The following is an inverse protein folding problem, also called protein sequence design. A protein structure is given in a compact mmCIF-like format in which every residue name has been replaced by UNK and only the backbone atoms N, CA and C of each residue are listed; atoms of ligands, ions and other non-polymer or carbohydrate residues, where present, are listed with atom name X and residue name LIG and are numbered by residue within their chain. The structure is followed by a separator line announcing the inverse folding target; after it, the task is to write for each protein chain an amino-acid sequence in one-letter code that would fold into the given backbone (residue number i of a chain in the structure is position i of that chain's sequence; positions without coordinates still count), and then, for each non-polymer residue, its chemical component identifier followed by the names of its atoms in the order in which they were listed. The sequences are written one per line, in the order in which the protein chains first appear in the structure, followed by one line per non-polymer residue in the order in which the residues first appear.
data_IF_568452629393
#
_entry.id   IF_568452629393
#
_cell.length_a   1.000
_cell.length_b   1.000
_cell.length_c   1.000
_cell.angle_alpha   90.00
_cell.angle_beta   90.00
_cell.angle_gamma   90.00
#
_symmetry.space_group_name_H-M   'P 1'
#
loop_
_entity.id
_entity.type
_entity.pdbx_description
1 polymer ?
#
# COMPACT_ATOMS: atom_id res chain seq x y z
N UNK A 1 8.43 15.90 -6.50
CA UNK A 1 8.21 16.54 -4.98
C UNK A 1 9.23 15.88 -4.24
N UNK A 2 9.24 14.18 -4.39
CA UNK A 2 10.09 13.44 -3.59
C UNK A 2 11.50 13.50 -4.37
N UNK A 3 11.60 13.32 -5.44
CA UNK A 3 12.42 13.38 -6.38
C UNK A 3 13.45 15.13 -6.62
N UNK A 4 13.02 15.99 -6.43
CA UNK A 4 13.21 17.19 -6.29
C UNK A 4 14.30 16.76 -4.53
N UNK A 5 13.88 16.60 -3.63
CA UNK A 5 14.00 16.92 -2.82
C UNK A 5 15.24 16.01 -2.43
N UNK A 6 15.16 14.63 -3.08
CA UNK A 6 16.27 14.00 -3.10
C UNK A 6 17.33 14.44 -3.37
N UNK A 7 17.52 15.05 -5.16
CA UNK A 7 18.06 15.90 -6.06
C UNK A 7 19.13 17.21 -4.75
N UNK A 8 17.68 17.44 -4.46
CA UNK A 8 18.49 18.86 -3.34
C UNK A 8 19.22 18.49 -2.02
N UNK A 9 18.61 16.97 -1.61
CA UNK A 9 19.35 16.38 -0.60
C UNK A 9 20.60 15.92 -1.11
N UNK A 10 20.59 15.05 -1.65
CA UNK A 10 22.07 14.77 -2.61
C UNK A 10 23.27 15.73 -2.66
N UNK A 11 22.61 17.40 -3.41
CA UNK A 11 23.15 18.70 -4.03
C UNK A 11 23.47 19.58 -2.50
N UNK A 12 23.10 19.68 -1.50
CA UNK A 12 23.40 20.38 -0.36
C UNK A 12 24.79 19.45 0.34
N UNK A 13 25.48 19.81 0.65
CA UNK A 13 26.51 19.48 1.94
C UNK A 13 26.21 19.51 3.02
N UNK A 14 25.20 20.21 3.77
CA UNK A 14 24.93 20.88 4.89
C UNK A 14 23.86 19.54 5.42
N UNK A 15 23.22 18.58 4.55
CA UNK A 15 22.09 17.89 4.93
C UNK A 15 23.26 16.96 5.56
N UNK A 16 22.18 16.23 6.60
CA UNK A 16 22.60 15.22 7.78
C UNK A 16 21.94 13.68 6.79
N UNK A 17 22.88 13.28 6.09
CA UNK A 17 21.91 12.05 5.09
C UNK A 17 21.86 10.61 5.79
N UNK A 18 22.64 10.41 7.01
CA UNK A 18 22.85 9.24 7.83
C UNK A 18 21.21 9.90 8.93
N UNK A 19 20.71 10.91 8.70
CA UNK A 19 19.53 12.00 9.47
C UNK A 19 18.16 10.94 8.48
N UNK A 20 19.00 11.63 7.46
CA UNK A 20 17.54 11.39 6.14
C UNK A 20 17.09 10.03 6.14
N UNK A 21 18.59 9.13 6.09
CA UNK A 21 17.87 7.64 5.69
C UNK A 21 17.21 7.05 6.58
N UNK A 22 17.87 7.40 8.16
CA UNK A 22 16.93 6.70 9.67
C UNK A 22 15.66 7.10 9.29
N UNK A 23 15.25 8.71 8.77
CA UNK A 23 13.97 9.01 8.64
C UNK A 23 13.25 8.22 7.63
N UNK A 24 13.60 7.82 6.67
CA UNK A 24 13.19 6.59 5.12
C UNK A 24 13.01 5.45 6.10
N UNK A 25 14.62 4.93 7.03
CA UNK A 25 13.91 3.45 7.46
C UNK A 25 12.43 3.53 7.90
N UNK A 26 13.06 4.46 9.16
CA UNK A 26 12.12 4.22 10.33
C UNK A 26 9.96 4.22 9.84
N UNK A 27 10.59 5.42 8.58
CA UNK A 27 9.15 4.95 7.96
C UNK A 27 8.50 3.79 7.15
N UNK A 28 9.84 3.66 6.22
CA UNK A 28 9.14 2.13 5.58
C UNK A 28 8.84 0.81 6.91
N UNK A 29 9.69 0.59 8.30
CA UNK A 29 9.16 0.31 9.25
C UNK A 29 7.89 -0.16 9.63
N UNK A 30 7.15 1.20 9.88
CA UNK A 30 6.30 1.75 10.36
C UNK A 30 4.74 1.38 9.18
N UNK A 31 5.27 1.51 8.28
CA UNK A 31 4.69 0.89 6.75
C UNK A 31 4.62 -0.26 6.67
N UNK A 32 5.39 -1.07 6.87
CA UNK A 32 5.67 -2.97 6.87
C UNK A 32 5.05 -3.41 8.17
N UNK A 33 4.68 -2.68 9.55
CA UNK A 33 4.50 -3.29 10.61
C UNK A 33 3.10 -3.05 10.67
N UNK A 34 2.34 -1.91 9.65
CA UNK A 34 1.46 -2.02 9.73
C UNK A 34 0.46 -3.00 9.07
N UNK A 35 1.16 -2.87 7.48
CA UNK A 35 0.75 -3.83 6.27
C UNK A 35 0.68 -5.88 6.70
N UNK A 36 1.72 -5.90 7.67
CA UNK A 36 1.90 -7.15 8.18
C UNK A 36 0.56 -7.46 9.25
N UNK A 37 0.45 -6.50 10.31
CA UNK A 37 -0.82 -6.58 11.33
C UNK A 37 -2.25 -6.59 10.27
N UNK A 38 -2.10 -6.10 9.18
CA UNK A 38 -3.60 -5.90 8.37
C UNK A 38 -3.79 -6.97 7.47
N UNK A 39 -2.58 -7.50 7.47
CA UNK A 39 -2.83 -9.26 6.46
C UNK A 39 -3.21 -10.62 7.87
N UNK A 40 -2.61 -10.16 9.20
CA UNK A 40 -2.46 -10.89 10.05
C UNK A 40 -4.04 -10.83 10.53
N UNK A 41 -4.86 -9.33 10.55
CA UNK A 41 -5.94 -9.31 11.35
C UNK A 41 -6.86 -9.99 10.24
N UNK A 42 -6.72 -9.55 8.65
CA UNK A 42 -7.89 -10.24 7.63
C UNK A 42 -7.74 -11.86 7.91
N UNK A 43 -6.61 -12.31 8.07
CA UNK A 43 -6.83 -13.73 7.88
C UNK A 43 -7.28 -14.26 9.17
N UNK A 44 -7.16 -13.20 10.91
CA UNK A 44 -7.55 -14.39 11.69
C UNK A 44 -9.36 -13.67 11.42
N UNK A 45 -9.70 -12.57 10.94
CA UNK A 45 -11.23 -12.82 10.41
C UNK A 45 -12.05 -13.58 9.69
N UNK A 46 -11.21 -14.16 8.93
CA UNK A 46 -11.79 -15.43 7.42
C UNK A 46 -11.95 -16.82 8.64
N UNK A 47 -10.85 -16.78 9.24
CA UNK A 47 -10.69 -18.53 10.36
C UNK A 47 -11.71 -17.95 11.55
N UNK A 48 -11.93 -17.06 11.82
CA UNK A 48 -12.26 -16.89 13.59
C UNK A 48 -13.39 -17.85 13.90
N UNK A 49 -14.11 -18.25 13.33
CA UNK A 49 -15.06 -19.31 13.89
C UNK A 49 -14.41 -20.78 14.00
N UNK A 50 -13.03 -20.84 13.26
CA UNK A 50 -12.75 -22.47 13.29
C UNK A 50 -11.94 -22.47 14.46
N UNK A 51 -11.46 -23.70 14.39
CA UNK A 51 -10.39 -24.34 15.25
C UNK A 51 -9.00 -23.65 15.41
N UNK A 52 -8.39 -23.58 16.48
CA UNK A 52 -7.67 -22.94 16.90
C UNK A 52 -6.13 -23.46 16.20
N UNK A 53 -5.81 -24.75 16.09
CA UNK A 53 -4.86 -25.09 15.17
C UNK A 53 -4.79 -24.90 14.00
N UNK A 54 -6.13 -24.76 12.48
CA UNK A 54 -6.74 -23.98 11.94
C UNK A 54 -6.29 -23.16 11.83
N UNK A 55 -6.80 -21.82 12.54
CA UNK A 55 -6.51 -20.52 12.58
C UNK A 55 -4.88 -20.32 12.55
N UNK A 56 -3.94 -20.99 13.49
CA UNK A 56 -2.43 -21.12 13.69
C UNK A 56 -2.04 -21.35 11.82
N UNK A 57 -2.60 -22.42 11.78
CA UNK A 57 -2.10 -23.17 10.33
C UNK A 57 -2.34 -22.38 8.88
N UNK A 58 -3.55 -21.51 8.95
CA UNK A 58 -3.84 -20.78 8.08
C UNK A 58 -3.30 -18.68 7.94
N UNK A 59 -3.26 -18.54 8.97
CA UNK A 59 -2.24 -17.11 9.47
C UNK A 59 -0.62 -17.88 9.11
N UNK A 60 -0.62 -18.59 9.42
CA UNK A 60 1.22 -19.19 9.29
C UNK A 60 1.36 -18.99 7.89
N UNK A 61 0.39 -20.23 7.15
CA UNK A 61 0.75 -20.42 5.86
C UNK A 61 0.77 -19.39 5.01
N UNK A 62 -0.27 -18.26 5.03
CA UNK A 62 -0.78 -16.82 4.54
C UNK A 62 0.39 -16.20 4.87
N UNK A 63 1.24 -15.96 5.84
CA UNK A 63 2.28 -15.06 5.92
C UNK A 63 3.77 -15.62 5.28
N UNK A 64 3.79 -16.88 4.90
CA UNK A 64 4.96 -17.89 4.38
C UNK A 64 4.66 -16.92 2.83
N UNK A 65 3.18 -17.55 2.43
CA UNK A 65 2.72 -17.02 0.84
C UNK A 65 2.98 -15.85 0.45
N UNK A 66 2.38 -14.48 1.52
CA UNK A 66 2.43 -13.53 1.50
C UNK A 66 4.31 -12.60 1.07
N UNK A 67 5.10 -13.45 2.11
CA UNK A 67 6.58 -12.61 2.28
C UNK A 67 7.07 -13.20 0.89
N UNK A 68 7.00 -14.58 0.84
CA UNK A 68 7.58 -15.39 -0.32
C UNK A 68 7.34 -14.61 -1.69
N UNK A 69 5.43 -14.26 -2.21
CA UNK A 69 5.01 -13.93 -3.00
C UNK A 69 5.42 -12.57 -3.37
N UNK A 70 5.01 -11.68 -2.22
CA UNK A 70 5.31 -10.05 -2.60
C UNK A 70 6.83 -10.08 -2.41
N UNK A 71 7.96 -10.29 -1.63
CA UNK A 71 8.78 -9.80 -1.78
C UNK A 71 9.62 -10.75 -3.03
N UNK A 72 9.37 -11.66 -3.50
CA UNK A 72 9.66 -12.34 -4.73
C UNK A 72 9.47 -11.50 -6.14
N UNK A 73 8.18 -10.74 -5.98
CA UNK A 73 7.49 -10.30 -7.17
C UNK A 73 8.23 -8.98 -7.32
N UNK A 74 8.45 -8.52 -5.66
CA UNK A 74 9.75 -6.88 -5.99
C UNK A 74 11.09 -6.92 -6.34
N UNK A 75 11.36 -7.97 -6.11
CA UNK A 75 12.74 -8.77 -6.23
C UNK A 75 12.42 -9.09 -7.85
N UNK A 76 11.68 -9.93 -8.80
CA UNK A 76 11.62 -10.04 -9.93
C UNK A 76 11.19 -8.69 -10.77
N UNK A 77 10.99 -7.35 -10.21
CA UNK A 77 10.82 -5.98 -11.18
C UNK A 77 12.09 -5.41 -10.89
N UNK A 78 13.00 -5.22 -9.44
CA UNK A 78 14.22 -5.02 -9.46
C UNK A 78 15.40 -5.82 -10.47
N UNK A 79 15.11 -6.68 -10.88
CA UNK A 79 16.17 -7.62 -11.29
C UNK A 79 15.33 -7.56 -13.28
N UNK A 80 14.66 -6.71 -13.46
CA UNK A 80 14.22 -6.42 -14.90
C UNK A 80 14.49 -5.36 -15.07
N UNK A 81 15.08 -4.38 -13.98
CA UNK A 81 15.71 -3.34 -14.15
C UNK A 81 17.55 -3.49 -14.37
N UNK A 82 17.92 -4.28 -13.34
CA UNK A 82 19.37 -4.55 -13.39
C UNK A 82 19.36 -5.51 -14.95
N UNK A 83 18.83 -6.28 -15.79
CA UNK A 83 19.13 -6.83 -16.62
C UNK A 83 18.59 -5.96 -17.95
N UNK A 84 17.90 -4.64 -17.59
CA UNK A 84 17.82 -3.48 -18.44
C UNK A 84 18.92 -3.02 -18.51
N UNK A 85 20.12 -2.68 -17.84
CA UNK A 85 21.37 -1.91 -17.67
C UNK A 85 22.08 -3.16 -18.31
N UNK A 86 22.27 -4.31 -17.70
CA UNK A 86 23.37 -5.49 -18.48
C UNK A 86 22.84 -4.99 -19.98
N UNK A 87 21.66 -5.14 -20.47
CA UNK A 87 21.25 -5.19 -21.81
C UNK A 87 22.07 -4.21 -22.61
N UNK A 88 22.30 -2.69 -22.22
CA UNK A 88 22.39 -1.59 -22.71
C UNK A 88 24.17 -1.64 -22.91
N UNK A 89 24.79 -2.73 -22.53
CA UNK A 89 26.44 -2.99 -22.17
C UNK A 89 26.65 -4.01 -23.44
N UNK A 90 25.87 -4.13 -24.07
CA UNK A 90 25.92 -5.26 -24.95
C UNK A 90 26.12 -4.85 -26.43
N UNK A 91 27.01 -5.05 -27.20
CA UNK A 91 26.81 -4.90 -28.49
C UNK A 91 26.10 -4.79 -29.45
N UNK A 92 24.72 -5.43 -29.46
CA UNK A 92 23.58 -6.21 -29.97
C UNK A 92 22.90 -4.88 -29.69
N UNK A 93 22.69 -4.25 -31.31
CA UNK A 93 21.26 -3.67 -31.50
C UNK A 93 20.06 -3.71 -30.83
N UNK A 94 19.55 -4.65 -31.12
CA UNK A 94 18.49 -5.24 -30.26
C UNK A 94 18.41 -5.40 -28.85
N UNK A 95 19.21 -6.35 -28.20
CA UNK A 95 19.68 -6.08 -26.72
C UNK A 95 19.61 -4.25 -26.32
N UNK A 96 19.95 -3.49 -26.73
CA UNK A 96 20.71 -2.20 -26.54
C UNK A 96 18.77 -1.29 -26.44
N UNK A 97 18.09 -2.19 -28.00
CA UNK A 97 16.85 -1.06 -27.74
C UNK A 97 15.68 -2.24 -26.61
N UNK A 98 15.80 -3.11 -26.13
CA UNK A 98 15.15 -3.82 -25.02
C UNK A 98 15.45 -3.68 -23.60
N UNK A 99 17.15 -3.04 -23.61
CA UNK A 99 17.82 -2.19 -22.50
C UNK A 99 16.54 -1.01 -21.62
N UNK A 100 16.81 -0.28 -23.24
CA UNK A 100 16.20 1.06 -22.74
C UNK A 100 14.97 0.62 -22.96
N UNK A 101 13.52 0.11 -23.04
CA UNK A 101 12.50 -0.26 -22.96
C UNK A 101 12.34 -0.54 -21.44
N UNK A 102 13.25 -1.51 -21.15
CA UNK A 102 12.99 -2.12 -19.23
C UNK A 102 13.38 -0.75 -18.37
N UNK A 103 14.56 -0.11 -18.78
CA UNK A 103 14.81 0.91 -17.79
C UNK A 103 14.18 2.39 -17.64
N UNK A 104 12.90 2.34 -18.97
CA UNK A 104 12.07 3.22 -19.13
C UNK A 104 10.68 2.88 -18.24
N UNK A 105 10.51 1.39 -18.24
CA UNK A 105 9.43 1.07 -17.79
C UNK A 105 9.58 0.80 -16.10
N UNK A 106 10.92 0.11 -15.48
CA UNK A 106 11.10 -0.13 -14.52
C UNK A 106 10.54 1.51 -13.39
N UNK A 107 10.91 2.92 -13.48
CA UNK A 107 10.60 3.63 -13.23
C UNK A 107 8.94 3.65 -12.48
N UNK A 108 8.09 3.31 -14.46
CA UNK A 108 6.50 2.97 -14.29
C UNK A 108 6.29 1.91 -13.28
N UNK A 109 7.01 1.03 -13.39
CA UNK A 109 5.71 -0.17 -12.43
C UNK A 109 6.34 0.31 -10.97
N UNK A 110 7.26 0.70 -10.25
CA UNK A 110 7.85 1.30 -9.06
C UNK A 110 6.66 2.08 -8.73
N UNK A 111 6.48 3.55 -9.52
CA UNK A 111 5.43 4.23 -8.88
C UNK A 111 4.06 3.28 -9.19
N UNK A 112 3.27 2.79 -10.57
CA UNK A 112 2.37 2.35 -10.21
C UNK A 112 1.95 1.28 -8.75
N UNK A 113 2.71 0.79 -8.43
CA UNK A 113 3.09 -0.24 -7.16
C UNK A 113 2.62 0.90 -5.94
N UNK A 114 3.40 1.70 -6.20
CA UNK A 114 2.97 2.97 -5.14
C UNK A 114 1.30 3.41 -4.78
N UNK A 115 1.02 3.78 -6.08
CA UNK A 115 -0.11 4.31 -6.06
C UNK A 115 -0.84 2.79 -5.84
N UNK A 116 -0.89 1.68 -6.68
CA UNK A 116 -2.03 0.64 -6.16
C UNK A 116 -1.56 -0.08 -4.74
N UNK A 117 -0.50 0.02 -4.49
CA UNK A 117 -0.63 -0.13 -2.80
C UNK A 117 -0.78 1.05 -2.19
N UNK A 118 -1.33 2.65 -2.03
CA UNK A 118 -1.70 3.21 -1.35
C UNK A 118 -3.15 2.87 -1.52
N UNK A 119 -3.89 2.60 -2.90
CA UNK A 119 -4.97 2.30 -2.74
C UNK A 119 -5.42 1.16 -1.78
N UNK A 120 -4.79 0.00 -2.22
CA UNK A 120 -5.04 -1.11 -1.38
C UNK A 120 -5.00 -1.10 -0.19
N UNK A 121 -4.12 -0.59 0.58
CA UNK A 121 -4.36 0.07 2.12
C UNK A 121 -5.70 0.97 2.43
N UNK A 122 -6.05 1.82 1.57
CA UNK A 122 -7.36 2.47 1.90
C UNK A 122 -8.22 0.83 1.79
N UNK A 123 -8.73 0.45 0.70
CA UNK A 123 -9.69 -0.65 0.35
C UNK A 123 -9.84 -1.50 1.41
N UNK A 124 -8.58 -1.92 1.89
CA UNK A 124 -8.25 -3.19 3.03
C UNK A 124 -8.63 -2.51 4.72
N UNK A 125 -8.11 -1.06 4.70
CA UNK A 125 -8.35 -0.66 6.17
C UNK A 125 -9.84 -0.20 6.31
N UNK A 126 -10.35 0.22 5.27
CA UNK A 126 -11.79 0.35 5.14
C UNK A 126 -12.96 -0.49 5.25
N UNK A 127 -12.53 -1.69 4.52
CA UNK A 127 -12.88 -3.45 4.82
C UNK A 127 -13.31 -3.49 6.74
N UNK A 128 -11.72 -3.62 7.04
CA UNK A 128 -11.64 -3.79 8.52
C UNK A 128 -12.52 -2.74 9.29
N UNK A 129 -12.16 -1.54 9.00
CA UNK A 129 -13.52 -0.39 9.84
C UNK A 129 -14.88 -0.86 9.78
N UNK A 130 -15.70 -1.32 8.65
CA UNK A 130 -16.75 -1.63 8.12
C UNK A 130 -17.06 -3.19 8.99
N UNK A 131 -16.20 -4.20 9.00
CA UNK A 131 -16.37 -5.28 9.27
C UNK A 131 -16.65 -5.16 10.73
N UNK A 132 -16.06 -4.37 11.51
CA UNK A 132 -16.21 -4.04 13.15
C UNK A 132 -17.30 -3.30 13.60
N UNK A 133 -18.97 -2.49 12.11
CA UNK A 133 -19.46 -2.06 12.53
C UNK A 133 -20.57 -2.87 12.53
N UNK A 134 -21.79 -2.93 13.41
CA UNK A 134 -23.00 -4.24 13.12
C UNK A 134 -23.70 -3.54 11.82
N UNK A 135 -24.12 -1.94 11.90
CA UNK A 135 -24.32 -1.75 10.96
C UNK A 135 -24.24 -1.48 9.30
N UNK A 136 -22.37 -2.43 9.05
CA UNK A 136 -22.17 -1.58 8.05
C UNK A 136 -22.84 -2.67 6.54
N UNK A 137 -22.95 -3.89 7.52
CA UNK A 137 -23.44 -5.45 6.62
C UNK A 137 -25.13 -5.10 6.02
N UNK A 138 -25.83 -4.46 6.69
CA UNK A 138 -27.12 -3.89 5.66
C UNK A 138 -26.62 -2.94 4.70
N UNK A 139 -25.88 -1.98 4.99
CA UNK A 139 -25.31 -1.17 3.62
C UNK A 139 -24.66 -1.90 2.87
N UNK A 140 -23.78 -2.53 2.88
CA UNK A 140 -22.78 -3.25 1.63
C UNK A 140 -24.33 -4.27 0.92
N UNK A 141 -24.79 -4.77 1.64
CA UNK A 141 -26.37 -5.77 0.90
C UNK A 141 -26.85 -5.11 0.17
N UNK A 142 -27.52 -3.91 0.79
CA UNK A 142 -28.47 -3.32 0.31
C UNK A 142 -28.07 -2.85 -0.68
N UNK A 143 -26.38 -2.02 -0.82
CA UNK A 143 -25.73 -1.50 -2.11
C UNK A 143 -25.29 -2.36 -3.42
N UNK A 144 -24.69 -3.53 -3.07
CA UNK A 144 -25.05 -4.65 -3.59
C UNK A 144 -26.03 -5.19 -4.13
N UNK A 145 -27.48 -5.35 -3.95
CA UNK A 145 -28.36 -5.42 -4.48
C UNK A 145 -29.12 -4.28 -5.69
N UNK A 146 -29.10 -2.91 -4.89
CA UNK A 146 -28.59 -1.77 -5.91
C UNK A 146 -28.18 -1.98 -7.03
N UNK A 147 -27.01 -2.33 -7.01
CA UNK A 147 -25.95 -2.62 -7.95
C UNK A 147 -26.22 -3.60 -8.93
N UNK A 148 -26.38 -4.76 -8.40
CA UNK A 148 -27.03 -5.85 -9.46
C UNK A 148 -28.17 -5.40 -9.86
N UNK A 149 -29.05 -4.59 -9.89
CA UNK A 149 -30.39 -4.31 -10.49
C UNK A 149 -30.31 -3.73 -12.11
N UNK A 150 -28.92 -3.18 -12.04
CA UNK A 150 -28.52 -2.48 -13.20
C UNK A 150 -28.24 -3.86 -15.04
N UNK A 151 -29.52 -3.53 -15.81
CA UNK A 151 -28.79 -4.36 -16.87
C UNK A 151 -27.74 -4.57 -17.59
N UNK A 152 -27.71 -5.68 -17.96
CA UNK A 152 -26.14 -5.75 -18.71
C UNK A 152 -24.94 -5.73 -17.78
N UNK A 153 -24.90 -5.04 -16.64
CA UNK A 153 -23.33 -4.73 -16.23
C UNK A 153 -23.76 -5.28 -14.70
N UNK A 154 -24.80 -5.41 -14.10
CA UNK A 154 -25.28 -5.43 -12.60
C UNK A 154 -24.29 -6.53 -11.76
N UNK A 155 -24.00 -7.38 -12.41
CA UNK A 155 -22.99 -8.55 -11.98
C UNK A 155 -21.75 -7.83 -11.19
N UNK A 156 -21.11 -7.25 -12.78
CA UNK A 156 -20.12 -6.69 -12.46
C UNK A 156 -19.80 -5.39 -11.43
N UNK A 157 -20.80 -4.78 -11.13
CA UNK A 157 -20.96 -3.74 -10.55
C UNK A 157 -21.35 -4.26 -8.76
N UNK A 158 -22.44 -5.11 -8.74
CA UNK A 158 -21.88 -6.25 -7.46
C UNK A 158 -20.79 -6.45 -7.30
N UNK A 159 -20.06 -6.88 -7.86
CA UNK A 159 -18.53 -7.72 -7.67
C UNK A 159 -17.53 -6.32 -6.83
N UNK A 160 -17.80 -5.21 -8.07
CA UNK A 160 -17.09 -4.15 -7.43
C UNK A 160 -17.64 -2.92 -6.35
N UNK A 161 -18.83 -3.29 -5.89
CA UNK A 161 -19.41 -2.34 -5.34
C UNK A 161 -18.93 -2.33 -3.67
N UNK A 162 -18.93 -3.44 -3.09
CA UNK A 162 -17.95 -3.69 -1.85
C UNK A 162 -16.58 -2.72 -1.61
N UNK A 163 -15.46 -3.34 -2.75
CA UNK A 163 -14.44 -2.94 -2.63
C UNK A 163 -14.36 -0.96 -2.87
N UNK A 164 -15.24 -0.67 -3.78
CA UNK A 164 -15.70 1.16 -3.54
C UNK A 164 -15.93 1.15 -2.35
N UNK A 165 -17.00 0.58 -1.71
CA UNK A 165 -17.50 0.88 -0.24
C UNK A 165 -15.98 0.58 0.80
N UNK A 166 -15.49 0.06 0.29
CA UNK A 166 -14.77 -0.01 1.30
C UNK A 166 -13.39 1.31 1.60
N UNK A 167 -13.13 0.77 -0.15
CA UNK A 167 -11.94 2.40 -0.18
C UNK A 167 -12.30 3.53 0.56
N UNK A 168 -13.89 4.04 -0.12
CA UNK A 168 -13.93 5.07 0.22
C UNK A 168 -14.52 5.19 2.07
N UNK A 169 -14.92 4.20 2.69
CA UNK A 169 -14.78 4.75 4.32
C UNK A 169 -13.08 4.77 4.48
N UNK A 170 -12.58 3.71 4.32
CA UNK A 170 -10.58 4.12 3.86
C UNK A 170 -10.38 5.26 4.24
N UNK A 171 -10.33 6.24 2.91
CA UNK A 171 -9.96 7.62 2.52
C UNK A 171 -11.23 8.25 3.81
N UNK A 172 -11.74 8.37 3.98
CA UNK A 172 -12.85 9.01 5.14
C UNK A 172 -12.14 8.99 6.02
N UNK A 173 -11.85 7.61 6.66
CA UNK A 173 -11.47 7.65 7.66
C UNK A 173 -10.35 7.99 8.02
N UNK A 174 -9.31 7.58 7.09
CA UNK A 174 -7.53 8.68 6.91
C UNK A 174 -8.12 9.94 6.78
N UNK A 175 -8.34 10.43 6.16
CA UNK A 175 -8.92 12.18 6.63
C UNK A 175 -9.15 12.65 7.39
N UNK A 176 -9.91 11.76 8.32
CA UNK A 176 -10.62 12.22 9.65
C UNK A 176 -9.77 11.88 10.80
N UNK A 177 -8.97 10.94 10.78
CA UNK A 177 -7.83 10.46 11.26
C UNK A 177 -6.75 11.92 11.46
N UNK A 178 -6.62 11.90 10.21
CA UNK A 178 -5.68 13.24 9.58
C UNK A 178 -5.58 14.15 9.84
N UNK A 179 -6.94 14.66 10.08
CA UNK A 179 -7.65 16.07 10.25
C UNK A 179 -7.60 15.70 12.22
N UNK A 180 -8.04 15.19 12.76
CA UNK A 180 -7.37 14.87 13.89
C UNK A 180 -6.41 14.77 14.73
N UNK A 181 -5.35 14.57 14.14
CA UNK A 181 -3.94 14.54 14.46
C UNK A 181 -3.66 15.66 14.35
N UNK A 182 -3.42 16.32 12.75
CA UNK A 182 -3.03 17.55 12.70
C UNK A 182 -3.74 19.02 13.53
N UNK A 183 -5.29 18.43 14.15
CA UNK A 183 -5.59 19.81 14.88
C UNK A 183 -4.95 19.69 16.45
N UNK A 184 -5.10 18.11 16.34
CA UNK A 184 -4.25 18.24 18.06
C UNK A 184 -2.95 18.23 18.08
N UNK A 185 -2.59 18.44 17.14
CA UNK A 185 -0.89 18.33 16.44
C UNK A 185 -0.39 20.15 16.74
N UNK A 186 -1.56 20.89 16.23
CA UNK A 186 -1.52 22.31 16.13
C UNK A 186 -1.87 22.94 17.69
N UNK A 187 -2.74 22.07 18.47
CA UNK A 187 -3.02 22.41 19.92
C UNK A 187 -1.70 22.40 20.58
N UNK A 188 -1.23 20.90 20.53
CA UNK A 188 0.13 20.68 21.52
C UNK A 188 1.35 21.62 20.72
N UNK A 189 1.43 21.55 19.36
CA UNK A 189 3.05 22.18 19.03
C UNK A 189 2.62 23.73 19.23
N UNK A 190 2.19 24.42 19.59
CA UNK A 190 1.68 25.50 20.71
C UNK A 190 2.62 25.47 21.75
N UNK A 191 2.79 24.13 22.33
CA UNK A 191 3.42 24.54 23.48
C UNK A 191 4.56 23.79 23.60
N UNK A 192 5.59 23.70 22.13
CA UNK A 192 7.12 23.23 22.05
C UNK A 192 7.22 24.85 20.99
N UNK A 193 6.77 25.81 21.49
CA UNK A 193 7.57 27.16 20.60
C UNK A 193 8.54 27.27 21.35
N UNK A 194 9.66 27.22 20.22
CA UNK A 194 11.31 27.93 20.53
C UNK A 194 12.03 27.13 21.60
N UNK A 195 12.92 26.24 21.73
CA UNK A 195 14.24 26.66 21.81
C UNK A 195 15.00 26.25 20.24
N UNK A 196 15.65 27.49 19.64
CA UNK A 196 16.96 28.08 20.28
C UNK A 196 18.36 27.31 19.97
#
# INVERSE_FOLDING_TARGET
AAHQAELNALANPDIDLVAFEQEKIKGAIRTDFILSAEIIVIALGTVKDAAFASQVSVVAGIAVIMTIGVYGLVAGIVKLDDAGYYLLQTQNRINQAVGRGLLKLAPHLMKSLAVVGTAAMFLVGGGILLHGLPLAHDLLHNAEHAAASVPAIGGLLAALTPSLINATAGVLAGALVLAGVTLVGKLFGKTHGKAA
#
